data_IF_688703771490
#
_entry.id   IF_688703771490
#
_cell.length_a   1.000
_cell.length_b   1.000
_cell.length_c   1.000
_cell.angle_alpha   90.00
_cell.angle_beta   90.00
_cell.angle_gamma   90.00
#
_symmetry.space_group_name_H-M   'P 1'
#
loop_
_entity.id
_entity.type
_entity.pdbx_description
1 polymer ?
#
# COMPACT_ATOMS: atom_id res chain seq x y z
N UNK A 1 0.73 12.54 40.77
CA UNK A 1 1.57 13.30 40.82
C UNK A 1 0.93 14.69 41.23
N UNK A 2 -0.86 14.10 41.12
CA UNK A 2 -1.54 15.64 41.19
C UNK A 2 -1.44 16.04 42.45
N UNK A 3 -1.03 15.59 43.43
CA UNK A 3 -1.21 15.77 44.96
C UNK A 3 0.00 16.26 45.52
N UNK A 4 1.20 16.70 44.01
CA UNK A 4 2.47 17.24 44.92
C UNK A 4 2.12 18.69 45.23
N UNK A 5 1.37 19.64 44.56
CA UNK A 5 1.34 21.24 44.79
C UNK A 5 0.61 21.13 46.25
N UNK A 6 -0.12 20.31 46.66
CA UNK A 6 -0.72 20.18 48.31
C UNK A 6 0.27 19.65 49.55
N UNK A 7 1.62 18.93 48.94
CA UNK A 7 2.61 18.54 49.98
C UNK A 7 3.78 19.53 49.75
N UNK A 8 3.94 20.31 48.72
CA UNK A 8 5.32 21.08 48.52
C UNK A 8 5.09 21.83 47.60
N UNK A 9 6.07 23.37 47.26
CA UNK A 9 5.77 24.02 46.67
C UNK A 9 6.20 23.66 44.96
N UNK A 10 6.19 22.97 44.59
CA UNK A 10 6.20 22.19 43.35
C UNK A 10 5.50 22.44 42.57
N UNK A 11 5.51 23.20 41.18
CA UNK A 11 4.44 23.09 40.49
C UNK A 11 4.82 22.30 38.97
N UNK A 12 3.80 21.91 39.32
CA UNK A 12 4.28 20.08 37.76
C UNK A 12 3.41 21.21 36.44
N UNK A 13 4.42 20.82 35.69
CA UNK A 13 4.58 21.47 34.39
C UNK A 13 4.93 20.28 33.41
N UNK A 14 4.02 20.40 32.54
CA UNK A 14 3.91 19.10 31.08
C UNK A 14 5.20 19.99 30.10
N UNK A 15 5.92 18.80 29.81
CA UNK A 15 6.45 19.34 28.80
C UNK A 15 5.71 18.72 27.07
N UNK A 16 6.36 20.03 25.70
CA UNK A 16 5.44 19.08 24.75
C UNK A 16 6.93 19.71 23.85
N UNK A 17 6.69 17.94 23.37
CA UNK A 17 8.04 18.21 22.16
C UNK A 17 7.18 18.51 21.03
N UNK A 18 8.10 18.53 19.95
CA UNK A 18 7.54 18.96 18.56
C UNK A 18 8.98 18.86 16.82
N UNK A 19 8.39 18.26 16.59
CA UNK A 19 9.55 17.76 15.57
C UNK A 19 8.60 17.94 14.01
N UNK A 20 9.51 18.07 12.94
CA UNK A 20 9.24 18.42 11.90
C UNK A 20 9.89 17.42 10.76
N UNK A 21 9.28 16.82 10.09
CA UNK A 21 9.71 15.39 9.56
C UNK A 21 9.33 16.06 7.91
N UNK A 22 10.83 16.15 7.33
CA UNK A 22 10.67 16.11 5.80
C UNK A 22 9.49 14.78 5.00
N UNK A 23 8.54 15.16 4.61
CA UNK A 23 7.37 14.31 3.92
C UNK A 23 7.12 14.78 2.71
N UNK A 24 6.78 14.04 1.23
CA UNK A 24 6.16 13.98 0.54
C UNK A 24 5.95 12.73 -0.25
N UNK A 25 5.25 11.95 0.90
CA UNK A 25 4.01 10.74 0.50
C UNK A 25 2.66 11.30 0.83
N UNK A 26 1.96 10.36 0.44
CA UNK A 26 0.86 10.12 -0.08
C UNK A 26 -0.17 9.96 1.82
N UNK A 27 -1.03 11.00 2.27
CA UNK A 27 -1.90 10.76 3.45
C UNK A 27 -2.67 10.16 3.74
N UNK A 28 -3.18 9.09 2.24
CA UNK A 28 -3.36 7.81 2.45
C UNK A 28 -3.09 7.03 2.75
N UNK A 29 -1.71 6.63 2.45
CA UNK A 29 -0.54 5.75 2.92
C UNK A 29 0.01 5.95 4.20
N UNK A 30 0.16 7.13 4.98
CA UNK A 30 0.54 7.41 6.15
C UNK A 30 -0.92 7.03 7.24
N UNK A 31 -1.70 7.34 6.40
CA UNK A 31 -3.38 6.91 7.36
C UNK A 31 -3.15 5.39 7.73
N UNK A 32 -2.84 4.74 6.28
CA UNK A 32 -2.93 3.06 6.50
C UNK A 32 -2.02 2.57 7.09
N UNK A 33 -1.00 3.06 7.27
CA UNK A 33 0.50 2.56 8.55
C UNK A 33 0.26 2.96 9.90
N UNK A 34 -0.19 4.04 10.04
CA UNK A 34 -0.99 4.57 11.64
C UNK A 34 -1.97 3.87 12.14
N UNK A 35 -3.18 3.34 11.16
CA UNK A 35 -4.19 2.30 11.58
C UNK A 35 -3.81 0.67 12.01
N UNK A 36 -3.07 0.21 10.58
CA UNK A 36 -2.40 -0.99 11.51
C UNK A 36 -1.39 -1.02 12.48
N UNK A 37 -0.64 -0.19 12.91
CA UNK A 37 0.06 -0.24 13.67
C UNK A 37 0.01 0.56 14.86
N UNK A 38 -1.38 1.48 15.04
CA UNK A 38 -1.79 2.00 15.95
C UNK A 38 -3.39 1.30 16.44
N UNK A 39 -3.96 1.76 17.59
CA UNK A 39 -5.31 1.10 17.87
C UNK A 39 -5.82 2.80 17.96
N UNK A 40 -7.27 3.03 17.74
CA UNK A 40 -7.59 4.71 18.55
C UNK A 40 -7.16 5.61 17.31
N UNK A 41 -6.43 5.25 16.10
CA UNK A 41 -6.26 6.67 15.24
C UNK A 41 -7.47 7.31 15.07
N UNK A 42 -7.83 8.52 15.63
CA UNK A 42 -8.14 9.90 15.15
C UNK A 42 -8.06 10.87 14.47
N UNK A 43 -8.62 10.68 13.37
CA UNK A 43 -8.15 11.48 11.82
C UNK A 43 -9.07 12.98 12.10
N UNK A 44 -8.67 14.51 11.97
CA UNK A 44 -9.38 15.36 11.92
C UNK A 44 -8.94 15.99 10.84
N UNK A 45 -9.75 16.04 9.98
CA UNK A 45 -9.26 17.25 8.19
C UNK A 45 -10.29 18.83 8.54
N UNK A 46 -9.13 19.86 8.77
CA UNK A 46 -9.60 20.97 8.73
C UNK A 46 -9.88 21.58 7.63
N UNK A 47 -11.11 22.04 7.07
CA UNK A 47 -11.11 22.52 5.52
C UNK A 47 -11.24 23.73 5.60
N UNK A 48 -11.24 24.35 6.43
CA UNK A 48 -11.61 25.72 6.86
C UNK A 48 -10.07 26.32 6.64
N UNK A 49 -9.53 25.44 7.30
CA UNK A 49 -8.14 26.11 6.55
C UNK A 49 -6.93 25.40 5.87
N UNK A 50 -6.83 26.32 4.79
CA UNK A 50 -6.33 25.54 3.40
C UNK A 50 -4.65 25.54 3.80
N UNK A 51 -4.43 24.34 3.62
CA UNK A 51 -2.95 24.03 3.42
C UNK A 51 -2.43 24.92 2.20
N UNK A 52 -0.78 24.68 2.63
CA UNK A 52 0.25 24.99 1.79
C UNK A 52 -0.31 25.04 0.60
N UNK A 53 -0.90 23.92 -0.81
CA UNK A 53 -1.09 23.53 -1.51
C UNK A 53 -2.55 23.88 -2.34
N UNK A 54 -3.28 24.40 -1.39
CA UNK A 54 -5.02 24.42 -0.97
C UNK A 54 -5.47 23.06 -0.44
N UNK A 55 -4.39 22.03 -0.47
CA UNK A 55 -5.16 21.00 0.42
C UNK A 55 -5.66 21.19 1.69
N UNK A 56 -6.79 20.14 1.95
CA UNK A 56 -6.93 19.89 3.50
C UNK A 56 -5.61 20.00 4.46
N UNK A 57 -5.60 19.87 5.49
CA UNK A 57 -4.92 20.08 6.46
C UNK A 57 -5.09 18.94 7.47
N UNK A 58 -4.86 17.91 7.58
CA UNK A 58 -5.18 16.77 7.97
C UNK A 58 -4.24 16.15 9.63
N UNK A 59 -4.95 15.65 10.73
CA UNK A 59 -4.00 15.37 11.59
C UNK A 59 -4.76 14.03 12.27
N UNK A 60 -3.63 13.37 12.70
CA UNK A 60 -4.03 11.99 13.05
C UNK A 60 -3.50 12.53 14.51
N UNK A 61 -4.46 12.26 15.80
CA UNK A 61 -3.83 11.47 16.75
C UNK A 61 -4.46 10.71 17.84
N UNK A 62 -3.33 10.03 18.22
CA UNK A 62 -3.73 9.03 18.98
C UNK A 62 -3.41 8.96 20.28
N UNK A 63 -3.52 7.86 21.36
CA UNK A 63 -3.11 7.57 23.27
C UNK A 63 -3.67 8.80 23.45
N UNK A 64 -5.07 8.82 23.25
CA UNK A 64 -5.90 10.07 24.12
C UNK A 64 -5.26 11.47 24.16
N UNK A 65 -5.05 11.95 22.85
CA UNK A 65 -4.31 13.28 22.05
C UNK A 65 -2.70 13.38 22.72
N UNK A 66 -2.27 12.70 23.05
CA UNK A 66 -0.72 12.79 23.47
C UNK A 66 0.43 12.88 22.58
N UNK A 67 0.31 12.24 20.82
CA UNK A 67 0.78 12.25 20.26
C UNK A 67 -0.10 12.96 19.18
N UNK A 68 0.29 13.42 17.93
CA UNK A 68 -0.59 14.00 16.87
C UNK A 68 0.69 14.42 15.90
N UNK A 69 0.26 14.26 14.46
CA UNK A 69 0.94 13.92 13.33
C UNK A 69 -0.23 14.95 12.45
N UNK A 70 0.35 16.15 11.86
CA UNK A 70 -0.12 17.30 11.31
C UNK A 70 0.77 17.26 9.80
N UNK A 71 -0.59 17.05 8.68
CA UNK A 71 0.11 17.23 7.28
C UNK A 71 -0.41 18.14 6.71
N UNK A 72 0.32 18.52 5.53
CA UNK A 72 -0.39 19.60 4.56
C UNK A 72 -0.59 21.06 5.13
N UNK A 73 -0.24 21.17 5.95
CA UNK A 73 0.23 22.50 6.50
C UNK A 73 1.25 23.26 6.02
N UNK A 74 2.79 22.62 5.55
CA UNK A 74 3.54 23.19 4.89
C UNK A 74 3.92 22.01 4.19
N UNK A 75 4.37 22.41 2.73
CA UNK A 75 4.63 21.59 1.96
C UNK A 75 5.92 20.99 2.06
N UNK A 76 5.61 19.45 1.90
CA UNK A 76 6.86 18.40 2.42
C UNK A 76 7.26 18.12 3.62
N UNK A 77 6.48 18.77 4.65
CA UNK A 77 6.91 18.16 5.77
C UNK A 77 5.31 18.07 6.55
N UNK A 78 5.67 16.78 7.25
CA UNK A 78 4.99 16.46 8.52
C UNK A 78 4.98 17.28 9.83
N UNK A 79 4.52 17.50 10.79
CA UNK A 79 4.41 17.93 11.77
C UNK A 79 4.45 16.63 13.34
N UNK A 80 5.25 16.57 13.82
CA UNK A 80 4.85 15.38 14.86
C UNK A 80 4.80 16.21 16.32
N UNK A 81 3.64 16.28 16.96
CA UNK A 81 3.85 16.53 18.66
C UNK A 81 3.39 15.92 19.44
N UNK A 82 4.22 15.83 20.82
CA UNK A 82 4.06 14.74 21.62
C UNK A 82 4.42 15.46 22.82
N UNK A 83 3.85 14.86 24.26
CA UNK A 83 4.02 15.11 25.80
C UNK A 83 5.38 14.16 26.13
N UNK A 84 6.24 15.35 26.17
CA UNK A 84 7.58 14.82 26.54
C UNK A 84 7.54 13.56 27.52
N UNK A 85 7.55 12.55 27.73
CA UNK A 85 7.30 11.22 28.26
C UNK A 85 8.08 9.87 27.59
N UNK A 86 8.23 9.02 28.60
CA UNK A 86 8.81 7.78 27.99
C UNK A 86 8.31 6.90 27.05
N UNK A 87 6.68 6.93 26.62
CA UNK A 87 5.86 6.45 25.92
C UNK A 87 5.48 7.54 24.85
N UNK A 88 5.07 8.47 25.11
CA UNK A 88 5.40 9.77 24.00
C UNK A 88 6.66 9.89 23.52
N UNK A 89 7.79 9.90 23.91
CA UNK A 89 9.19 9.50 22.85
C UNK A 89 8.90 8.36 21.97
N UNK A 90 8.52 6.96 22.61
CA UNK A 90 8.41 5.77 21.89
C UNK A 90 7.14 5.65 20.51
N UNK A 91 6.38 6.07 20.68
CA UNK A 91 5.13 6.63 20.09
C UNK A 91 5.15 7.63 18.84
N UNK A 92 6.47 9.02 19.34
CA UNK A 92 6.42 9.39 18.45
C UNK A 92 8.04 8.87 17.56
N UNK A 93 8.72 8.11 18.14
CA UNK A 93 9.69 7.63 17.22
C UNK A 93 9.38 6.66 16.15
N UNK A 94 8.60 5.82 16.73
CA UNK A 94 7.71 4.96 15.71
C UNK A 94 6.68 5.91 14.27
N UNK A 95 6.32 6.80 14.96
CA UNK A 95 5.57 7.68 13.89
C UNK A 95 6.51 8.36 12.86
N UNK A 96 7.95 8.61 13.39
CA UNK A 96 8.79 9.64 12.67
C UNK A 96 9.14 8.36 11.89
N UNK A 97 9.53 6.85 11.99
CA UNK A 97 9.55 5.84 11.26
C UNK A 97 8.74 5.48 10.13
N UNK A 98 7.15 5.88 10.52
CA UNK A 98 6.23 5.40 9.80
C UNK A 98 6.11 6.53 8.53
N UNK A 99 6.56 7.61 9.32
CA UNK A 99 6.70 9.12 8.26
C UNK A 99 7.62 8.49 6.93
N UNK A 100 8.78 8.09 7.61
CA UNK A 100 10.30 7.71 6.56
C UNK A 100 9.76 6.48 5.63
N UNK A 101 9.18 5.59 6.19
CA UNK A 101 8.30 4.52 5.75
C UNK A 101 7.60 4.80 4.37
N UNK A 102 6.73 5.46 4.56
CA UNK A 102 5.90 5.76 3.73
C UNK A 102 6.19 6.59 2.87
N UNK A 103 7.03 7.51 2.73
CA UNK A 103 8.03 8.20 1.48
C UNK A 103 8.61 6.88 0.82
N UNK A 104 9.02 5.96 1.07
CA UNK A 104 9.78 4.98 1.13
C UNK A 104 8.76 3.77 0.15
N UNK A 105 8.01 3.62 0.48
CA UNK A 105 6.88 2.49 0.31
C UNK A 105 6.32 3.16 -0.90
N UNK A 106 5.78 4.29 -1.74
CA UNK A 106 5.73 4.91 -2.91
C UNK A 106 6.02 4.25 -3.76
N UNK A 107 7.01 3.64 -4.14
CA UNK A 107 7.56 2.17 -5.26
C UNK A 107 6.43 1.07 -4.95
N UNK A 108 6.13 0.62 -3.75
CA UNK A 108 5.82 -0.97 -3.39
C UNK A 108 3.51 -0.82 -3.34
N UNK A 109 3.14 0.76 -3.12
CA UNK A 109 1.84 0.58 -2.82
C UNK A 109 1.58 1.27 -4.14
N UNK A 110 1.62 0.62 -5.38
CA UNK A 110 1.27 0.90 -6.80
C UNK A 110 -0.32 -0.43 -6.72
N UNK A 111 -0.94 -0.45 -5.82
CA UNK A 111 -2.01 -1.48 -6.06
C UNK A 111 -2.82 -0.08 -6.80
N UNK A 112 -2.92 -1.11 -8.35
CA UNK A 112 -3.70 0.23 -9.33
C UNK A 112 -4.70 0.43 -8.83
N UNK A 113 -5.22 1.94 -9.10
CA UNK A 113 -6.61 2.33 -9.40
C UNK A 113 -6.91 2.91 -10.27
N UNK A 114 -5.82 3.37 -11.45
CA UNK A 114 -6.46 3.94 -12.29
C UNK A 114 -6.57 2.59 -13.34
N UNK A 115 -7.17 2.61 -14.41
CA UNK A 115 -7.87 2.01 -15.48
C UNK A 115 -7.14 2.95 -16.32
N UNK A 116 -6.17 3.02 -17.07
CA UNK A 116 -5.61 3.84 -18.33
C UNK A 116 -6.53 3.30 -19.34
N UNK A 117 -7.36 4.60 -19.61
CA UNK A 117 -8.02 4.55 -20.98
C UNK A 117 -7.51 4.60 -22.44
N UNK A 118 -7.33 3.38 -23.11
CA UNK A 118 -6.79 3.47 -23.85
C UNK A 118 -7.90 3.07 -25.17
N UNK A 119 -8.83 4.28 -25.59
CA UNK A 119 -9.92 4.07 -26.59
C UNK A 119 -8.42 3.21 -27.70
N UNK A 120 -9.09 2.18 -28.25
CA UNK A 120 -8.48 1.22 -29.41
C UNK A 120 -8.85 2.56 -30.36
N UNK A 121 -8.49 3.04 -31.32
CA UNK A 121 -8.90 3.57 -32.58
C UNK A 121 -8.56 2.54 -33.45
N UNK A 122 -9.60 2.01 -33.59
CA UNK A 122 -9.90 0.61 -34.69
C UNK A 122 -9.80 1.66 -35.92
N UNK A 123 -9.38 2.35 -36.63
CA UNK A 123 -9.26 2.47 -38.17
C UNK A 123 -9.51 1.33 -38.98
N UNK A 124 -11.10 1.36 -39.39
CA UNK A 124 -11.42 0.74 -40.61
C UNK A 124 -12.03 1.47 -41.54
N UNK A 125 -11.27 1.50 -42.60
CA UNK A 125 -12.48 2.63 -43.53
C UNK A 125 -13.38 1.59 -44.21
N UNK A 126 -14.78 1.42 -44.19
CA UNK A 126 -15.22 2.04 -45.76
C UNK A 126 -16.72 1.73 -45.31
N UNK A 127 -17.74 2.99 -45.76
CA UNK A 127 -18.93 2.84 -46.71
C UNK A 127 -20.01 2.68 -45.71
N UNK A 128 -20.58 3.65 -45.92
CA UNK A 128 -22.20 3.99 -46.03
C UNK A 128 -23.63 2.62 -45.79
N UNK A 129 -24.46 3.12 -45.28
CA UNK A 129 -25.88 3.81 -45.20
C UNK A 129 -26.71 4.48 -43.90
N UNK A 130 -27.55 4.51 -44.37
CA UNK A 130 -28.51 5.39 -43.34
C UNK A 130 -29.73 4.80 -42.70
N UNK A 131 -30.68 4.85 -41.70
CA UNK A 131 -31.25 4.97 -41.12
C UNK A 131 -32.13 4.10 -40.47
N UNK A 132 -32.87 3.91 -39.25
CA UNK A 132 -33.99 2.77 -39.00
C UNK A 132 -34.06 2.79 -37.94
N UNK A 133 -35.25 3.01 -37.22
CA UNK A 133 -35.35 2.66 -35.31
C UNK A 133 -35.56 1.23 -35.12
N UNK A 134 -35.74 0.42 -33.79
CA UNK A 134 -36.00 -0.11 -32.75
C UNK A 134 -36.38 -1.43 -33.11
N UNK A 135 -36.30 -2.10 -32.19
CA UNK A 135 -35.95 -4.12 -32.29
C UNK A 135 -36.88 -4.76 -31.95
N UNK A 136 -37.05 -6.32 -31.73
CA UNK A 136 -36.14 -7.11 -30.67
C UNK A 136 -35.62 -8.48 -30.66
N UNK A 137 -35.60 -8.97 -29.60
CA UNK A 137 -35.48 -10.45 -28.88
C UNK A 137 -34.13 -11.45 -29.40
N UNK A 138 -33.23 -11.74 -28.18
CA UNK A 138 -33.49 -13.11 -27.59
C UNK A 138 -32.37 -13.49 -28.39
N UNK A 139 -31.35 -14.53 -27.54
CA UNK A 139 -30.76 -15.61 -27.26
C UNK A 139 -29.10 -15.25 -27.75
N UNK A 140 -28.14 -15.12 -27.16
CA UNK A 140 -27.13 -16.01 -26.97
C UNK A 140 -26.16 -15.39 -25.47
N UNK A 141 -26.70 -15.71 -23.97
CA UNK A 141 -25.92 -15.70 -23.06
C UNK A 141 -24.99 -16.69 -22.57
N UNK A 142 -24.13 -16.77 -22.83
CA UNK A 142 -22.73 -17.52 -22.74
C UNK A 142 -20.99 -16.53 -23.41
N UNK A 143 -20.32 -16.37 -22.70
CA UNK A 143 -18.88 -15.76 -22.92
C UNK A 143 -17.96 -15.00 -22.29
N UNK A 144 -19.33 -14.01 -21.69
CA UNK A 144 -18.21 -12.54 -21.06
C UNK A 144 -17.72 -13.16 -19.62
N UNK A 145 -18.16 -14.29 -19.08
CA UNK A 145 -17.14 -14.76 -17.66
C UNK A 145 -15.82 -15.26 -17.31
N UNK A 146 -14.93 -15.31 -18.40
CA UNK A 146 -13.68 -15.60 -18.96
C UNK A 146 -13.07 -14.37 -18.70
N UNK A 147 -13.28 -13.37 -19.42
CA UNK A 147 -12.36 -11.99 -19.55
C UNK A 147 -11.57 -11.37 -18.22
N UNK A 148 -12.34 -11.77 -17.24
CA UNK A 148 -12.33 -10.58 -16.01
C UNK A 148 -11.04 -11.46 -15.55
N UNK A 149 -10.93 -12.68 -15.13
CA UNK A 149 -10.31 -13.35 -14.31
C UNK A 149 -8.66 -13.36 -14.54
N UNK A 150 -8.80 -13.60 -16.37
CA UNK A 150 -7.98 -13.87 -17.09
C UNK A 150 -6.70 -12.45 -17.08
N UNK A 151 -7.52 -11.32 -17.68
CA UNK A 151 -7.73 -10.18 -17.15
C UNK A 151 -6.36 -9.73 -16.20
N UNK A 152 -6.64 -9.89 -15.17
CA UNK A 152 -6.55 -10.18 -13.33
C UNK A 152 -5.53 -10.62 -13.61
N UNK A 153 -5.52 -11.97 -13.85
CA UNK A 153 -4.12 -12.68 -13.75
C UNK A 153 -2.71 -12.17 -14.74
N UNK A 154 -3.60 -11.97 -15.54
CA UNK A 154 -2.16 -11.04 -16.93
C UNK A 154 -1.68 -10.16 -16.09
N UNK A 155 -2.48 -8.92 -15.82
CA UNK A 155 -2.11 -7.85 -14.89
C UNK A 155 -1.46 -8.27 -14.04
N UNK A 156 -1.63 -9.13 -13.23
CA UNK A 156 -0.53 -9.41 -11.95
C UNK A 156 0.57 -9.71 -12.69
N UNK A 157 0.49 -10.81 -13.82
CA UNK A 157 1.64 -11.20 -14.45
C UNK A 157 2.63 -9.70 -14.61
N UNK A 158 2.32 -8.50 -15.74
CA UNK A 158 2.50 -7.34 -15.64
C UNK A 158 3.18 -6.42 -14.73
N UNK A 159 2.77 -6.86 -13.56
CA UNK A 159 3.14 -6.20 -12.30
C UNK A 159 4.11 -6.40 -11.78
N UNK A 160 4.53 -7.98 -12.07
CA UNK A 160 5.80 -8.53 -11.55
C UNK A 160 6.84 -8.66 -11.93
N UNK A 161 6.91 -8.55 -13.62
CA UNK A 161 7.67 -8.55 -14.58
C UNK A 161 8.35 -6.82 -14.57
N UNK A 162 7.23 -5.70 -14.09
CA UNK A 162 7.62 -4.37 -13.43
C UNK A 162 8.83 -4.42 -12.50
N UNK A 163 8.94 -5.70 -11.52
CA UNK A 163 9.50 -5.33 -10.20
C UNK A 163 10.69 -6.07 -10.38
N UNK A 164 10.50 -7.49 -11.12
CA UNK A 164 11.80 -8.89 -11.30
C UNK A 164 11.59 -8.55 -12.51
N UNK A 165 13.12 -8.84 -12.76
CA UNK A 165 13.71 -9.02 -14.41
C UNK A 165 13.42 -10.44 -14.98
N UNK A 166 13.61 -11.53 -13.91
CA UNK A 166 12.92 -13.18 -14.44
C UNK A 166 11.82 -13.26 -13.50
N UNK A 167 10.41 -13.42 -14.30
CA UNK A 167 9.13 -14.13 -13.93
C UNK A 167 8.36 -14.24 -14.97
N UNK A 168 8.30 -16.26 -14.95
CA UNK A 168 7.59 -17.11 -15.60
C UNK A 168 6.43 -17.35 -15.27
N UNK A 169 5.43 -17.27 -15.69
CA UNK A 169 3.75 -17.36 -15.46
C UNK A 169 3.09 -18.58 -16.68
N UNK A 170 2.12 -19.70 -15.57
CA UNK A 170 1.55 -20.59 -15.95
C UNK A 170 0.15 -19.83 -15.80
N UNK A 171 -0.93 -20.26 -16.58
CA UNK A 171 -2.51 -19.84 -16.28
C UNK A 171 -3.42 -21.28 -16.73
N UNK A 172 -3.92 -21.71 -15.74
CA UNK A 172 -4.47 -22.52 -15.64
C UNK A 172 -6.69 -22.15 -14.99
N UNK A 173 -7.09 -21.43 -16.15
CA UNK A 173 -8.54 -21.67 -15.67
C UNK A 173 -8.51 -20.07 -14.86
N UNK A 174 -8.75 -20.23 -13.82
CA UNK A 174 -8.92 -19.40 -12.38
C UNK A 174 -7.62 -19.43 -11.71
N UNK A 175 -6.62 -19.99 -11.81
CA UNK A 175 -5.13 -20.11 -11.51
C UNK A 175 -4.39 -19.65 -12.28
N UNK A 176 -3.70 -18.80 -11.49
CA UNK A 176 -1.90 -17.94 -12.27
C UNK A 176 -1.21 -18.70 -11.33
N UNK A 177 -0.04 -19.31 -11.92
CA UNK A 177 1.32 -19.79 -11.14
C UNK A 177 2.08 -18.73 -11.79
N UNK A 178 2.89 -17.87 -10.87
CA UNK A 178 4.37 -17.17 -10.85
C UNK A 178 5.54 -17.52 -10.83
N UNK A 179 6.88 -17.76 -11.18
CA UNK A 179 8.01 -18.12 -10.53
C UNK A 179 8.69 -16.78 -11.01
N UNK A 180 9.27 -16.39 -9.64
CA UNK A 180 9.75 -15.32 -9.60
C UNK A 180 11.59 -15.81 -9.11
N UNK A 181 12.62 -15.39 -10.00
CA UNK A 181 14.20 -15.57 -9.88
C UNK A 181 14.54 -13.80 -9.42
N UNK A 182 14.80 -14.29 -8.17
CA UNK A 182 15.85 -12.58 -7.89
C UNK A 182 16.93 -12.94 -7.45
N UNK A 183 17.65 -11.86 -7.26
CA UNK A 183 19.21 -11.66 -6.47
C UNK A 183 18.96 -11.27 -5.23
N UNK A 184 17.70 -10.74 -4.60
CA UNK A 184 18.08 -10.39 -3.89
C UNK A 184 17.94 -10.41 -1.80
N UNK A 185 19.06 -12.08 -2.15
CA UNK A 185 19.28 -12.55 -1.27
C UNK A 185 20.99 -12.25 -0.90
N UNK A 186 21.27 -12.01 -1.84
CA UNK A 186 23.23 -11.67 -1.88
C UNK A 186 23.43 -10.07 -1.14
N UNK A 187 22.47 -9.13 -1.05
CA UNK A 187 22.38 -8.11 -0.50
C UNK A 187 23.08 -8.39 1.20
N UNK A 188 22.07 -9.59 1.70
CA UNK A 188 21.82 -9.73 3.57
C UNK A 188 22.82 -10.73 3.84
N UNK A 189 24.55 -10.65 2.44
CA UNK A 189 26.19 -11.03 2.99
C UNK A 189 26.11 -12.38 2.80
N UNK A 190 24.81 -13.54 2.80
CA UNK A 190 24.72 -14.61 2.93
C UNK A 190 24.24 -15.74 2.02
N UNK A 191 24.68 -15.11 0.73
CA UNK A 191 24.59 -15.84 -0.43
C UNK A 191 25.97 -15.65 -1.14
N UNK A 192 26.24 -17.06 -1.71
CA UNK A 192 27.53 -16.46 -3.07
C UNK A 192 26.91 -16.16 -3.83
N UNK A 193 27.77 -15.47 -5.20
CA UNK A 193 27.24 -15.10 -6.32
C UNK A 193 26.85 -15.34 -7.43
N UNK A 194 26.03 -17.08 -7.02
CA UNK A 194 25.31 -17.89 -7.58
C UNK A 194 23.90 -18.28 -7.21
N UNK A 195 23.68 -18.09 -6.08
CA UNK A 195 22.25 -18.60 -5.20
C UNK A 195 21.42 -17.61 -5.99
N UNK A 196 20.09 -17.68 -6.41
CA UNK A 196 19.02 -17.45 -6.93
C UNK A 196 18.22 -17.90 -6.31
N UNK A 197 17.14 -17.22 -5.53
CA UNK A 197 16.12 -17.12 -4.84
C UNK A 197 15.24 -17.78 -5.42
N UNK A 198 14.38 -18.41 -5.51
CA UNK A 198 13.05 -18.66 -6.57
C UNK A 198 12.08 -18.69 -5.73
N UNK A 199 10.99 -17.74 -5.81
CA UNK A 199 9.74 -17.93 -5.09
C UNK A 199 8.38 -18.30 -5.92
N UNK A 200 7.77 -19.55 -5.94
CA UNK A 200 6.48 -19.25 -6.25
C UNK A 200 5.06 -18.88 -5.69
N UNK A 201 4.96 -17.63 -6.44
CA UNK A 201 3.06 -17.47 -5.96
C UNK A 201 2.11 -17.89 -6.97
N UNK A 202 1.40 -17.93 -6.40
CA UNK A 202 -0.21 -18.99 -6.86
C UNK A 202 -1.48 -18.13 -6.65
N UNK A 203 -1.79 -18.23 -7.41
CA UNK A 203 -3.21 -16.94 -7.29
C UNK A 203 -4.33 -17.82 -7.82
N UNK A 204 -5.41 -17.78 -7.00
CA UNK A 204 -6.33 -18.42 -7.75
C UNK A 204 -7.66 -17.91 -6.97
N UNK A 205 -8.47 -17.53 -8.26
CA UNK A 205 -9.90 -16.96 -7.81
C UNK A 205 -11.02 -17.81 -7.22
N UNK A 206 -11.88 -17.88 -6.07
CA UNK A 206 -12.83 -18.68 -5.84
C UNK A 206 -14.13 -18.65 -7.27
N UNK A 207 -14.52 -17.05 -7.69
CA UNK A 207 -15.38 -16.60 -8.98
C UNK A 207 -15.34 -16.31 -10.05
N UNK A 208 -15.99 -16.11 -10.90
CA UNK A 208 -15.43 -15.27 -11.96
C UNK A 208 -14.98 -13.19 -11.84
N UNK A 209 -15.88 -13.28 -10.43
CA UNK A 209 -16.08 -11.95 -10.31
C UNK A 209 -14.93 -11.31 -9.47
N UNK A 210 -14.12 -12.69 -9.23
CA UNK A 210 -12.79 -12.52 -7.99
C UNK A 210 -13.00 -11.19 -7.08
N UNK A 211 -14.45 -11.85 -6.27
CA UNK A 211 -14.62 -10.91 -4.99
C UNK A 211 -13.53 -11.74 -3.96
N UNK A 212 -13.60 -13.06 -4.23
CA UNK A 212 -12.55 -13.68 -3.22
C UNK A 212 -11.49 -14.49 -4.21
N UNK A 213 -10.55 -13.71 -3.51
CA UNK A 213 -8.60 -14.67 -3.95
C UNK A 213 -8.19 -15.30 -3.35
N UNK A 214 -7.34 -16.30 -3.58
CA UNK A 214 -6.40 -17.15 -2.48
C UNK A 214 -4.96 -16.71 -3.16
N UNK A 215 -3.98 -15.96 -2.44
CA UNK A 215 -2.62 -16.15 -2.64
C UNK A 215 -1.66 -16.74 -1.74
N UNK A 216 -1.16 -17.69 -2.05
CA UNK A 216 0.21 -18.85 -1.82
C UNK A 216 1.54 -18.00 -2.40
N UNK A 217 2.02 -17.88 -1.51
CA UNK A 217 3.76 -17.55 -2.10
C UNK A 217 4.38 -18.83 -0.98
N UNK A 218 5.53 -19.48 -1.86
CA UNK A 218 6.10 -20.67 -1.68
C UNK A 218 7.20 -19.93 -1.72
N UNK A 219 8.55 -20.28 -1.09
CA UNK A 219 9.84 -19.67 -1.50
C UNK A 219 10.98 -20.61 -1.36
N UNK A 220 11.52 -21.38 -2.44
CA UNK A 220 12.74 -22.18 -2.09
C UNK A 220 13.68 -21.84 -2.22
N UNK A 221 14.58 -21.59 -0.11
CA UNK A 221 15.58 -21.28 -0.44
C UNK A 221 16.53 -22.69 0.44
N UNK A 222 17.61 -22.87 -0.82
CA UNK A 222 17.93 -24.07 -0.73
C UNK A 222 19.38 -24.50 0.47
N UNK A 223 19.89 -23.18 0.99
CA UNK A 223 20.59 -22.99 2.57
C UNK A 223 19.34 -23.59 3.93
N UNK A 224 18.27 -22.95 3.75
CA UNK A 224 16.91 -22.95 4.74
C UNK A 224 16.71 -24.22 5.00
N UNK A 225 16.75 -25.19 3.75
CA UNK A 225 16.17 -26.84 3.65
C UNK A 225 17.24 -27.78 4.14
N UNK A 226 18.93 -27.38 3.78
CA UNK A 226 19.57 -27.81 4.29
C UNK A 226 20.04 -27.76 5.83
N UNK A 227 20.11 -26.38 6.38
CA UNK A 227 20.31 -26.51 7.43
C UNK A 227 18.99 -27.21 8.64
N UNK A 228 17.98 -26.98 7.77
CA UNK A 228 16.90 -28.11 9.14
C UNK A 228 16.93 -29.19 8.91
N UNK A 229 18.25 -30.60 8.18
CA UNK A 229 18.65 -31.21 8.21
C UNK A 229 20.40 -31.33 9.10
N UNK A 230 19.92 -31.27 10.58
CA UNK A 230 21.19 -31.41 11.51
C UNK A 230 20.47 -31.20 13.12
#
# INVERSE_FOLDING_TARGET
PEDLPTYTQLRVGSVSSRLHVPFVGQVSTLRLFLNEMFTGVIQTENDEEKGHDGNAIVTFSFHEDQVKVTTGKTRGIATVEWEASPLGDVLADSVVALLMHAQSSAASIRLTSQPCGHQRKVSSSSEENEDGDQPPSKKLREEKSQSTTESRLRLIHNTLLEQFKNVEATYESRVGTFEIKTDAGLESGSLADDDVLICNVRVGFEDDMGIDSKITVECNDGKLATNIQD
#
